data_IF_769038705233
#
_entry.id   IF_769038705233
#
_cell.length_a   1.000
_cell.length_b   1.000
_cell.length_c   1.000
_cell.angle_alpha   90.00
_cell.angle_beta   90.00
_cell.angle_gamma   90.00
#
_symmetry.space_group_name_H-M   'P 1'
#
loop_
_entity.id
_entity.type
_entity.pdbx_description
1 polymer ?
#
# COMPACT_ATOMS: atom_id res chain seq x y z
N UNK A 1 -15.13 -24.15 -55.86
CA UNK A 1 -16.24 -25.07 -55.46
C UNK A 1 -15.01 -24.90 -53.64
N UNK A 2 -14.98 -24.05 -52.77
CA UNK A 2 -15.38 -23.99 -51.57
C UNK A 2 -14.46 -24.76 -50.68
N UNK A 3 -12.99 -24.26 -50.41
CA UNK A 3 -12.67 -23.68 -49.16
C UNK A 3 -13.98 -24.32 -47.41
N UNK A 4 -13.15 -24.70 -47.18
CA UNK A 4 -12.80 -25.12 -45.49
C UNK A 4 -12.18 -23.65 -44.87
N UNK A 5 -13.33 -22.85 -44.05
CA UNK A 5 -12.48 -22.11 -43.38
C UNK A 5 -12.30 -22.35 -41.66
N UNK A 6 -10.83 -22.61 -41.61
CA UNK A 6 -10.54 -23.22 -40.20
C UNK A 6 -11.03 -21.64 -39.42
N UNK A 7 -11.92 -22.45 -38.05
CA UNK A 7 -12.39 -21.19 -37.13
C UNK A 7 -10.80 -21.37 -36.08
N UNK A 8 -10.49 -20.19 -36.37
CA UNK A 8 -9.47 -19.86 -35.05
C UNK A 8 -10.07 -20.05 -33.52
N UNK A 9 -9.27 -20.87 -33.02
CA UNK A 9 -9.90 -21.16 -31.68
C UNK A 9 -9.73 -19.82 -30.79
N UNK A 10 -11.04 -18.79 -30.78
CA UNK A 10 -10.91 -17.89 -30.00
C UNK A 10 -10.55 -17.71 -28.61
N UNK A 11 -9.16 -17.21 -28.65
CA UNK A 11 -8.80 -17.04 -26.81
C UNK A 11 -9.71 -15.82 -26.29
N UNK A 12 -10.05 -16.65 -25.05
CA UNK A 12 -10.85 -15.88 -24.19
C UNK A 12 -10.93 -15.00 -23.84
N UNK A 13 -11.82 -13.70 -23.63
CA UNK A 13 -11.05 -12.19 -23.61
C UNK A 13 -11.50 -12.05 -22.31
N UNK A 14 -10.15 -12.07 -21.67
CA UNK A 14 -10.23 -11.42 -19.97
C UNK A 14 -8.59 -11.07 -19.92
N UNK A 15 -8.50 -10.35 -21.12
CA UNK A 15 -7.52 -9.41 -20.21
C UNK A 15 -7.87 -8.47 -18.85
N UNK A 16 -8.47 -8.38 -17.72
CA UNK A 16 -8.08 -7.63 -16.71
C UNK A 16 -7.06 -6.58 -17.06
N UNK A 17 -7.88 -5.84 -17.42
CA UNK A 17 -6.37 -4.65 -18.18
C UNK A 17 -5.92 -4.33 -16.28
N UNK A 18 -4.42 -4.86 -16.72
CA UNK A 18 -4.06 -4.54 -15.41
C UNK A 18 -3.39 -3.01 -15.83
N UNK A 19 -3.77 -2.04 -14.72
CA UNK A 19 -3.49 -0.91 -14.42
C UNK A 19 -2.64 -0.49 -13.70
N UNK A 20 -1.26 -0.59 -14.91
CA UNK A 20 0.11 -0.60 -15.02
C UNK A 20 0.44 0.75 -13.86
N UNK A 21 0.01 1.45 -14.03
CA UNK A 21 -0.40 2.96 -13.42
C UNK A 21 -0.08 2.48 -11.72
N UNK A 22 -1.26 2.04 -11.28
CA UNK A 22 -1.25 1.48 -9.83
C UNK A 22 -0.31 0.55 -9.14
N UNK A 23 0.20 -0.46 -9.98
CA UNK A 23 0.93 -1.47 -9.96
C UNK A 23 2.24 -0.25 -9.71
N UNK A 24 2.20 0.10 -10.86
CA UNK A 24 3.90 0.93 -10.84
C UNK A 24 4.04 2.02 -9.61
N UNK A 25 3.15 2.76 -9.26
CA UNK A 25 2.84 2.94 -8.02
C UNK A 25 2.95 2.74 -7.11
N UNK A 26 2.68 1.36 -6.23
CA UNK A 26 2.76 0.60 -5.84
C UNK A 26 4.13 0.18 -5.64
N UNK A 27 4.84 -0.17 -6.46
CA UNK A 27 6.21 -0.43 -6.72
C UNK A 27 7.13 0.52 -6.14
N UNK A 28 6.86 1.42 -6.89
CA UNK A 28 7.99 2.87 -6.43
C UNK A 28 7.20 3.14 -4.87
N UNK A 29 6.15 3.15 -4.04
CA UNK A 29 5.72 3.59 -2.98
C UNK A 29 6.88 2.40 -2.25
N UNK A 30 6.86 0.81 -2.21
CA UNK A 30 7.53 -0.22 -1.77
C UNK A 30 8.88 0.21 -1.68
N UNK A 31 10.03 0.35 -2.97
CA UNK A 31 10.82 0.85 -2.79
C UNK A 31 11.43 1.68 -2.17
N UNK A 32 10.61 3.13 -1.91
CA UNK A 32 10.81 4.48 -1.20
C UNK A 32 10.46 4.46 -0.10
N UNK A 33 9.81 3.58 0.83
CA UNK A 33 9.85 3.08 2.07
C UNK A 33 11.09 2.53 2.59
N UNK A 34 10.94 1.28 1.76
CA UNK A 34 12.07 0.28 2.31
C UNK A 34 13.17 0.63 1.94
N UNK A 35 13.53 1.68 0.83
CA UNK A 35 15.00 2.53 1.12
C UNK A 35 14.87 3.30 2.37
N UNK A 36 14.10 4.22 2.98
CA UNK A 36 14.05 4.64 3.59
C UNK A 36 14.38 4.21 4.59
N UNK A 37 13.59 3.10 5.43
CA UNK A 37 13.66 2.51 6.61
C UNK A 37 15.48 1.56 6.40
N UNK A 38 15.86 0.85 5.39
CA UNK A 38 17.31 0.62 5.15
C UNK A 38 18.18 1.72 5.57
N UNK A 39 18.28 2.87 5.16
CA UNK A 39 19.18 4.27 5.56
C UNK A 39 18.68 4.29 6.91
N UNK A 40 17.72 4.41 7.75
CA UNK A 40 17.51 4.48 9.07
C UNK A 40 17.78 3.87 9.68
N UNK A 41 18.23 1.84 9.34
CA UNK A 41 18.70 1.05 10.24
C UNK A 41 20.52 0.56 9.82
N UNK A 42 20.80 1.21 8.99
CA UNK A 42 22.47 0.90 8.86
C UNK A 42 23.22 2.08 8.29
N UNK A 43 22.48 3.09 8.05
CA UNK A 43 23.33 4.72 7.72
C UNK A 43 23.14 6.09 8.70
N UNK A 44 24.21 6.19 9.31
CA UNK A 44 24.57 7.62 9.69
C UNK A 44 23.79 8.99 10.13
N UNK A 45 22.83 8.87 8.83
CA UNK A 45 21.84 10.21 8.07
C UNK A 45 22.79 11.29 7.58
N UNK A 46 22.16 11.99 6.78
CA UNK A 46 22.30 12.74 6.28
C UNK A 46 22.85 13.94 6.59
N UNK A 47 23.17 13.98 8.50
CA UNK A 47 23.90 15.41 8.89
C UNK A 47 24.97 14.90 9.41
N UNK A 48 25.55 13.74 9.83
CA UNK A 48 26.25 13.30 10.50
C UNK A 48 27.20 12.83 9.08
N UNK A 49 26.79 12.32 8.04
CA UNK A 49 27.33 12.44 7.06
C UNK A 49 28.00 13.38 6.10
N UNK A 50 27.27 14.19 5.86
CA UNK A 50 27.65 15.98 6.02
C UNK A 50 28.84 16.39 6.48
N UNK A 51 28.91 16.47 7.92
CA UNK A 51 29.68 16.62 8.98
C UNK A 51 31.41 15.85 8.72
N UNK A 52 30.70 14.36 8.34
CA UNK A 52 32.08 13.48 7.94
C UNK A 52 32.42 14.04 6.57
N UNK A 53 31.93 13.82 5.51
CA UNK A 53 32.61 14.43 4.49
C UNK A 53 32.64 15.54 3.90
N UNK A 54 32.01 16.33 4.25
CA UNK A 54 32.05 17.98 4.11
C UNK A 54 31.42 18.11 1.93
N UNK A 55 32.45 18.84 1.27
CA UNK A 55 32.27 18.32 -0.05
C UNK A 55 32.99 17.75 -0.72
N UNK A 56 33.24 16.74 -0.09
CA UNK A 56 34.22 15.30 -0.80
C UNK A 56 33.22 15.05 -1.94
N UNK A 57 34.01 14.78 -3.38
CA UNK A 57 33.60 14.31 -4.58
C UNK A 57 33.71 12.87 -5.01
N UNK A 58 33.76 12.06 -3.92
CA UNK A 58 34.40 10.64 -4.18
C UNK A 58 32.78 9.95 -4.78
N UNK A 59 33.20 8.65 -5.29
CA UNK A 59 31.98 8.24 -5.53
C UNK A 59 30.60 7.66 -4.26
N UNK A 60 31.15 7.25 -3.52
CA UNK A 60 30.42 7.21 -2.44
C UNK A 60 29.91 8.30 -1.69
N UNK A 61 30.33 9.46 -2.00
CA UNK A 61 29.61 10.78 -1.30
C UNK A 61 28.80 11.47 -2.29
N UNK A 62 28.73 11.19 -3.14
CA UNK A 62 28.06 11.79 -4.62
C UNK A 62 26.99 10.29 -4.25
N UNK A 63 27.35 9.08 -4.16
CA UNK A 63 25.73 8.47 -4.07
C UNK A 63 24.82 9.16 -2.43
N UNK A 64 25.92 9.26 -1.32
CA UNK A 64 24.99 9.45 -0.78
C UNK A 64 23.97 10.57 -0.93
N UNK A 65 24.62 11.77 -1.57
CA UNK A 65 23.53 12.79 -1.80
C UNK A 65 22.69 12.63 -2.59
N UNK A 66 23.02 11.83 -3.68
CA UNK A 66 22.12 11.38 -3.90
C UNK A 66 20.68 10.64 -3.64
N UNK A 67 20.72 10.13 -2.21
CA UNK A 67 19.88 9.44 -1.75
C UNK A 67 18.87 10.37 -0.90
N UNK A 68 19.46 12.09 -1.33
CA UNK A 68 19.03 12.70 -0.44
C UNK A 68 17.34 12.52 -0.16
N UNK A 69 16.73 12.77 -1.49
CA UNK A 69 15.44 12.54 -2.05
C UNK A 69 14.38 11.34 -0.95
N UNK A 70 15.22 10.48 -0.40
CA UNK A 70 14.68 9.44 0.18
C UNK A 70 14.23 9.70 1.73
N UNK A 71 14.95 11.30 2.12
CA UNK A 71 14.38 11.07 3.68
C UNK A 71 13.21 11.73 3.79
N UNK A 72 11.95 11.99 2.56
CA UNK A 72 10.96 11.73 2.97
C UNK A 72 10.48 10.71 2.38
N UNK A 73 10.91 9.28 2.02
CA UNK A 73 10.50 8.17 1.92
C UNK A 73 9.40 7.50 2.65
N UNK A 74 8.85 8.08 3.53
CA UNK A 74 7.18 7.88 4.30
C UNK A 74 6.52 8.05 3.38
N UNK A 75 6.64 9.48 2.23
CA UNK A 75 5.40 9.86 1.75
C UNK A 75 5.38 8.14 1.10
N UNK A 76 5.66 7.30 0.70
CA UNK A 76 5.14 6.28 0.23
C UNK A 76 3.85 5.65 0.94
N UNK A 77 3.97 5.50 2.12
CA UNK A 77 2.94 5.44 3.08
C UNK A 77 1.30 5.33 2.54
N UNK A 78 0.75 7.52 2.67
CA UNK A 78 -0.50 7.79 1.69
C UNK A 78 -0.40 6.96 0.27
N UNK A 79 0.78 7.18 -0.16
CA UNK A 79 0.17 6.50 -1.66
C UNK A 79 -0.53 4.83 -1.12
N UNK A 80 -0.08 3.87 -0.99
CA UNK A 80 -0.79 2.86 -0.08
C UNK A 80 -2.27 3.04 0.05
N UNK A 81 -2.58 4.15 1.37
CA UNK A 81 -3.88 4.57 1.65
C UNK A 81 -4.46 4.67 0.36
N UNK A 82 -4.45 5.32 -0.41
CA UNK A 82 -4.93 6.16 -1.86
C UNK A 82 -5.38 5.19 -2.51
N UNK A 83 -4.03 4.30 -2.99
CA UNK A 83 -4.18 2.82 -3.75
C UNK A 83 -5.43 1.67 -3.15
N UNK A 84 -5.35 1.61 -2.36
CA UNK A 84 -6.33 0.98 -0.96
C UNK A 84 -6.95 0.78 -1.77
N UNK A 85 -7.64 2.69 -0.70
CA UNK A 85 -8.84 2.73 -1.33
C UNK A 85 -9.70 3.31 -2.46
N UNK A 86 -8.80 3.23 -3.56
CA UNK A 86 -9.58 3.30 -4.49
C UNK A 86 -9.64 1.64 -5.12
N UNK A 87 -8.44 0.87 -5.26
CA UNK A 87 -8.65 -0.57 -5.71
C UNK A 87 -9.92 -0.88 -4.78
N UNK A 88 -10.25 -1.46 -3.75
CA UNK A 88 -11.23 -1.81 -2.38
C UNK A 88 -13.13 -1.22 -3.43
N UNK A 89 -12.75 0.12 -3.38
CA UNK A 89 -14.14 0.85 -3.51
C UNK A 89 -14.56 0.54 -5.11
N UNK A 90 -13.56 0.60 -6.05
CA UNK A 90 -13.74 0.46 -7.32
C UNK A 90 -14.67 -0.85 -8.07
N UNK A 91 -14.77 -1.96 -7.75
CA UNK A 91 -15.52 -3.27 -8.10
C UNK A 91 -16.84 -3.03 -7.48
N UNK A 92 -17.34 -2.03 -6.16
CA UNK A 92 -18.27 -2.25 -5.48
C UNK A 92 -18.97 -0.50 -6.56
N UNK A 93 -18.05 -0.07 -6.64
CA UNK A 93 -18.48 1.45 -7.12
C UNK A 93 -19.17 1.21 -8.55
N UNK A 94 -18.25 0.02 -9.47
CA UNK A 94 -18.78 -0.12 -11.00
C UNK A 94 -20.08 -0.96 -11.19
N UNK A 95 -20.38 -1.71 -10.14
CA UNK A 95 -21.69 -3.01 -9.91
C UNK A 95 -22.65 -1.98 -9.67
N UNK A 96 -22.61 -0.36 -8.81
CA UNK A 96 -23.87 0.19 -7.91
C UNK A 96 -23.81 1.34 -9.27
N UNK A 97 -23.31 1.76 -10.12
CA UNK A 97 -23.29 2.20 -11.09
C UNK A 97 -24.32 1.82 -12.44
N UNK A 98 -23.63 0.32 -12.67
CA UNK A 98 -24.33 -0.41 -13.54
C UNK A 98 -25.78 -0.51 -13.02
N UNK A 99 -25.79 -1.06 -11.80
CA UNK A 99 -26.86 -1.21 -10.63
C UNK A 99 -27.36 -0.62 -9.77
N UNK A 100 -28.37 0.74 -9.41
CA UNK A 100 -28.44 1.27 -8.38
C UNK A 100 -29.23 0.06 -6.76
N UNK A 101 -29.70 -0.92 -7.08
CA UNK A 101 -30.11 -1.63 -6.45
C UNK A 101 -29.09 -2.57 -5.68
N UNK A 102 -27.69 -2.56 -6.24
CA UNK A 102 -26.62 -3.08 -5.96
C UNK A 102 -26.41 -2.94 -4.02
N UNK A 103 -26.00 -4.09 -3.68
CA UNK A 103 -25.73 -4.16 -2.24
C UNK A 103 -24.18 -5.21 -1.99
N UNK A 104 -23.45 -4.40 -1.48
CA UNK A 104 -22.17 -5.25 -1.24
C UNK A 104 -22.48 -6.42 -0.18
N UNK A 105 -21.82 -7.82 -0.89
CA UNK A 105 -21.94 -9.57 0.13
C UNK A 105 -20.69 -8.90 1.09
N UNK A 106 -21.38 -8.30 2.59
CA UNK A 106 -19.91 -8.36 3.73
C UNK A 106 -19.59 -9.19 4.18
N UNK A 107 -20.18 -10.92 4.10
CA UNK A 107 -19.22 -11.55 4.40
C UNK A 107 -18.29 -12.09 3.67
N UNK A 108 -18.66 -12.03 2.35
CA UNK A 108 -17.60 -12.61 1.47
C UNK A 108 -16.57 -11.75 0.94
N UNK A 109 -16.98 -11.03 1.23
CA UNK A 109 -16.20 -9.67 1.08
C UNK A 109 -14.87 -9.75 2.60
N UNK A 110 -15.80 -9.70 3.38
CA UNK A 110 -14.40 -9.78 4.80
C UNK A 110 -13.23 -11.29 4.42
N UNK A 111 -14.40 -12.35 4.03
CA UNK A 111 -12.95 -13.62 3.88
C UNK A 111 -12.21 -13.62 2.70
N UNK A 112 -12.58 -12.87 1.74
CA UNK A 112 -11.82 -12.85 0.74
C UNK A 112 -10.53 -11.80 1.35
N UNK A 113 -10.85 -10.83 2.23
CA UNK A 113 -9.48 -10.00 2.33
C UNK A 113 -8.79 -10.80 3.87
N UNK A 114 -9.64 -11.45 4.47
CA UNK A 114 -8.82 -12.49 5.14
C UNK A 114 -8.22 -13.58 4.51
N UNK A 115 -8.58 -13.88 3.64
CA UNK A 115 -7.85 -15.04 3.01
C UNK A 115 -6.65 -14.81 2.27
N UNK A 116 -6.61 -13.50 1.60
CA UNK A 116 -5.40 -12.65 1.49
C UNK A 116 -4.64 -12.40 2.34
N UNK A 117 -4.80 -11.71 3.05
CA UNK A 117 -3.85 -11.38 4.12
C UNK A 117 -3.50 -11.89 5.65
N UNK A 118 -4.44 -12.56 6.00
CA UNK A 118 -3.51 -13.59 7.26
C UNK A 118 -2.74 -14.51 6.97
N UNK A 119 -2.83 -15.06 6.15
CA UNK A 119 -1.72 -16.20 5.58
C UNK A 119 0.04 -15.45 5.19
N UNK A 120 0.05 -14.41 4.98
CA UNK A 120 1.12 -13.28 4.82
C UNK A 120 1.37 -13.04 5.61
N UNK A 121 0.60 -12.44 6.67
CA UNK A 121 0.56 -11.71 7.73
C UNK A 121 1.47 -12.52 8.93
N UNK A 122 1.01 -14.08 9.01
CA UNK A 122 1.86 -14.97 9.78
C UNK A 122 2.79 -15.48 9.31
N UNK A 123 2.91 -15.48 8.26
CA UNK A 123 4.66 -15.96 7.52
C UNK A 123 5.65 -14.69 7.90
N UNK A 124 5.40 -13.54 7.55
CA UNK A 124 6.34 -12.20 8.07
C UNK A 124 6.14 -11.61 9.89
N UNK A 125 5.40 -12.47 10.51
CA UNK A 125 5.49 -12.75 11.77
C UNK A 125 6.78 -13.36 12.25
N UNK A 126 6.23 -14.59 11.86
CA UNK A 126 7.27 -15.93 11.78
C UNK A 126 8.78 -15.24 11.55
N UNK A 127 8.81 -14.90 10.47
CA UNK A 127 9.79 -14.46 9.75
C UNK A 127 10.52 -13.75 10.81
N UNK A 128 9.98 -12.32 11.15
CA UNK A 128 9.97 -11.50 12.27
C UNK A 128 10.91 -12.60 13.29
N UNK A 129 10.31 -12.89 13.97
CA UNK A 129 10.98 -14.12 14.92
C UNK A 129 11.93 -14.72 14.58
N UNK A 130 12.07 -15.33 13.65
CA UNK A 130 13.24 -16.08 13.07
C UNK A 130 14.29 -15.17 13.16
N UNK A 131 14.43 -14.05 13.04
CA UNK A 131 15.31 -13.14 12.35
C UNK A 131 15.82 -12.20 13.60
N UNK A 132 14.82 -11.57 14.25
CA UNK A 132 14.90 -11.29 15.63
C UNK A 132 15.59 -11.61 17.12
N UNK A 133 15.27 -13.33 16.70
CA UNK A 133 15.94 -14.33 17.48
C UNK A 133 17.54 -14.15 17.52
N UNK A 134 18.07 -14.77 16.03
CA UNK A 134 19.13 -14.55 15.78
C UNK A 134 19.80 -12.58 16.12
N UNK A 135 19.27 -12.09 16.25
CA UNK A 135 19.87 -10.70 16.38
C UNK A 135 19.76 -10.30 17.74
N UNK A 136 18.98 -10.86 18.00
CA UNK A 136 18.77 -10.98 19.94
C UNK A 136 20.66 -11.62 20.38
N UNK A 137 20.85 -12.73 19.44
CA UNK A 137 22.24 -13.24 20.20
C UNK A 137 23.38 -12.46 19.86
N UNK A 138 23.30 -11.44 19.10
CA UNK A 138 24.31 -10.61 19.16
C UNK A 138 24.21 -8.96 19.52
N UNK A 139 25.31 -8.85 20.67
CA UNK A 139 25.63 -7.53 21.23
C UNK A 139 26.56 -6.48 19.93
N UNK A 140 25.99 -5.26 20.46
CA UNK A 140 24.87 -4.60 21.57
C UNK A 140 23.67 -4.54 20.40
N UNK A 141 22.55 -5.02 21.15
CA UNK A 141 21.03 -5.45 20.53
C UNK A 141 20.49 -4.14 19.41
N UNK A 142 20.14 -4.32 18.60
CA UNK A 142 19.38 -3.39 18.27
C UNK A 142 18.16 -2.33 19.00
N UNK A 143 18.65 -1.33 18.93
CA UNK A 143 16.90 -0.42 19.23
C UNK A 143 16.01 -0.49 18.73
N UNK A 144 15.87 -1.10 17.56
CA UNK A 144 14.41 -1.18 16.50
C UNK A 144 14.04 -2.76 17.33
N UNK A 145 14.73 -3.46 17.66
CA UNK A 145 13.79 -4.40 18.62
C UNK A 145 12.83 -4.04 19.70
N UNK A 146 11.80 -4.58 19.14
CA UNK A 146 11.35 -3.95 20.32
C UNK A 146 10.41 -5.78 21.31
N UNK A 147 8.99 -5.70 21.64
CA UNK A 147 8.91 -6.49 22.30
C UNK A 147 8.70 -7.70 21.50
N UNK A 148 8.63 -8.97 21.51
CA UNK A 148 9.01 -10.19 20.87
C UNK A 148 8.25 -11.29 21.76
N UNK A 149 7.66 -10.88 23.26
CA UNK A 149 6.78 -11.87 23.46
C UNK A 149 5.41 -12.53 22.45
N UNK A 150 4.93 -13.23 23.19
CA UNK A 150 3.57 -13.74 22.91
C UNK A 150 2.65 -12.67 23.12
N UNK A 151 2.27 -12.21 23.97
CA UNK A 151 1.70 -10.89 23.65
C UNK A 151 1.43 -10.57 22.65
N UNK A 152 2.50 -9.56 22.28
CA UNK A 152 3.00 -8.53 21.44
C UNK A 152 2.81 -9.36 19.95
N UNK A 153 3.25 -10.48 20.06
CA UNK A 153 2.72 -11.74 18.67
C UNK A 153 1.02 -11.63 18.50
N UNK A 154 0.26 -11.80 19.62
CA UNK A 154 -1.04 -11.86 19.62
C UNK A 154 -1.51 -10.90 19.10
N UNK A 155 -1.08 -9.76 19.92
CA UNK A 155 -1.73 -8.11 19.56
C UNK A 155 -1.42 -7.83 17.91
N UNK A 156 -0.16 -8.28 17.08
CA UNK A 156 0.21 -8.58 15.60
C UNK A 156 -0.87 -8.78 14.83
N UNK A 157 -0.94 -10.70 15.42
CA UNK A 157 -1.60 -11.54 14.97
C UNK A 157 -3.25 -10.65 14.51
N UNK A 158 -3.63 -10.18 16.00
CA UNK A 158 -5.00 -9.67 15.62
C UNK A 158 -5.18 -8.19 15.01
N UNK A 159 -3.90 -7.88 14.70
CA UNK A 159 -4.27 -6.67 13.81
C UNK A 159 -4.87 -5.35 14.65
N UNK A 160 -4.00 -5.48 15.85
CA UNK A 160 -4.42 -4.50 17.12
C UNK A 160 -3.31 -3.67 17.18
N UNK A 161 -2.24 -4.07 16.84
CA UNK A 161 -1.33 -2.83 16.94
C UNK A 161 -1.33 -1.32 16.73
N UNK A 162 -0.76 -0.60 17.62
CA UNK A 162 -1.55 1.26 17.31
C UNK A 162 -2.63 1.23 18.62
N UNK A 163 -3.09 0.49 18.86
CA UNK A 163 -4.34 0.37 19.72
C UNK A 163 -4.17 -0.18 21.09
N UNK A 164 -3.79 -1.62 21.32
CA UNK A 164 -3.50 -2.61 21.87
C UNK A 164 -2.20 -2.89 22.54
N UNK A 165 -1.14 -2.23 21.58
CA UNK A 165 0.42 -2.50 22.03
C UNK A 165 1.01 -2.28 20.41
N UNK A 166 2.31 -2.59 21.13
CA UNK A 166 3.19 -1.92 19.50
C UNK A 166 3.29 -2.71 18.69
N UNK A 167 4.27 -2.51 17.73
CA UNK A 167 4.80 -3.26 16.18
C UNK A 167 5.37 -4.54 17.01
N UNK A 168 5.34 -5.75 16.05
CA UNK A 168 5.94 -7.06 17.25
C UNK A 168 7.56 -6.85 16.59
N UNK A 169 7.97 -7.27 17.63
CA UNK A 169 9.88 -7.32 17.40
C UNK A 169 10.19 -5.78 16.28
N UNK A 170 11.49 -5.74 15.66
CA UNK A 170 11.76 -5.18 14.75
C UNK A 170 10.54 -4.62 13.71
N UNK A 171 9.89 -5.56 13.38
CA UNK A 171 8.75 -4.76 12.00
C UNK A 171 7.84 -3.81 12.59
N UNK A 172 8.44 -2.82 12.64
CA UNK A 172 7.94 -1.21 12.48
C UNK A 172 6.92 -0.88 11.65
N UNK A 173 7.25 -1.80 10.58
CA UNK A 173 5.94 -1.34 9.27
C UNK A 173 4.47 -1.96 9.24
N UNK A 174 4.22 -2.93 10.27
CA UNK A 174 3.23 -3.38 10.63
C UNK A 174 1.79 -2.59 11.02
N UNK A 175 2.32 -1.33 11.48
CA UNK A 175 1.04 -0.44 12.30
C UNK A 175 0.24 -0.22 10.84
N UNK A 176 1.11 -0.15 9.68
CA UNK A 176 -0.06 0.23 8.57
C UNK A 176 -1.04 -0.98 8.55
N UNK A 177 -0.56 -1.99 8.33
CA UNK A 177 -1.04 -3.07 8.29
C UNK A 177 -2.71 -3.18 9.26
N UNK A 178 -2.59 -2.80 10.53
CA UNK A 178 -3.22 -2.63 11.28
C UNK A 178 -4.46 -2.08 10.80
N UNK A 179 -4.08 -0.45 10.63
CA UNK A 179 -5.35 0.24 9.55
C UNK A 179 -5.96 -0.33 8.61
N UNK A 180 -5.66 -0.88 7.81
CA UNK A 180 -5.63 -1.55 6.44
C UNK A 180 -6.99 -2.65 7.01
N UNK A 181 -6.77 -3.55 7.88
CA UNK A 181 -7.52 -4.23 8.51
C UNK A 181 -9.03 -3.45 9.28
N UNK A 182 -8.51 -2.50 9.69
CA UNK A 182 -9.94 -1.98 10.19
C UNK A 182 -10.42 -0.85 9.09
N UNK A 183 -9.92 -0.43 8.00
CA UNK A 183 -10.81 0.35 6.82
C UNK A 183 -11.51 -1.27 6.10
N UNK A 184 -11.32 -2.45 6.43
CA UNK A 184 -12.24 -3.58 5.49
C UNK A 184 -12.86 -4.23 6.41
N UNK A 185 -12.89 -4.01 7.89
CA UNK A 185 -13.84 -3.60 8.93
C UNK A 185 -15.01 -2.85 8.37
N UNK A 186 -14.85 -2.13 8.48
CA UNK A 186 -15.48 -0.51 8.05
C UNK A 186 -16.27 -0.50 6.57
N UNK A 187 -15.66 -0.70 5.85
CA UNK A 187 -15.98 -0.48 4.53
C UNK A 187 -17.41 -1.36 4.01
N UNK A 188 -18.30 -2.58 4.62
CA UNK A 188 -19.46 -2.37 3.98
C UNK A 188 -20.16 -1.46 5.00
N UNK A 189 -19.97 -0.97 5.91
CA UNK A 189 -20.35 0.48 6.82
C UNK A 189 -20.52 1.58 5.79
N UNK A 190 -19.51 1.90 5.82
CA UNK A 190 -18.54 2.92 4.16
C UNK A 190 -19.82 2.76 3.30
N UNK A 191 -19.96 1.65 2.61
CA UNK A 191 -20.66 1.51 1.57
C UNK A 191 -22.10 1.63 1.66
N UNK A 192 -22.47 1.02 2.69
CA UNK A 192 -23.81 1.46 3.06
C UNK A 192 -24.11 3.05 3.29
N UNK A 193 -23.81 3.86 3.93
CA UNK A 193 -23.49 4.96 3.91
C UNK A 193 -23.62 6.00 2.60
N UNK A 194 -22.77 5.85 2.14
CA UNK A 194 -22.36 5.81 0.29
C UNK A 194 -23.86 5.92 -0.17
N UNK A 195 -24.41 4.64 -0.79
CA UNK A 195 -25.87 4.66 -0.73
C UNK A 195 -27.11 5.42 -0.30
N UNK A 196 -26.24 5.91 0.76
CA UNK A 196 -28.00 6.47 1.69
C UNK A 196 -27.50 8.10 1.13
N UNK A 197 -26.30 8.35 1.19
CA UNK A 197 -26.22 10.00 1.31
C UNK A 197 -24.90 10.40 0.08
N UNK A 198 -24.84 9.93 -0.59
CA UNK A 198 -23.99 9.62 -1.83
C UNK A 198 -22.06 10.25 -1.20
N UNK A 199 -21.06 9.94 -2.39
CA UNK A 199 -19.88 9.84 -2.22
C UNK A 199 -19.12 10.90 -1.43
N UNK A 200 -19.55 12.54 -2.04
CA UNK A 200 -19.37 13.57 -1.35
C UNK A 200 -19.40 13.94 -0.01
N UNK A 201 -20.66 13.36 0.76
CA UNK A 201 -20.87 13.59 2.20
C UNK A 201 -20.37 12.54 2.73
N UNK A 202 -20.04 10.99 2.23
CA UNK A 202 -19.16 10.21 2.84
C UNK A 202 -17.88 10.98 3.11
N UNK A 203 -17.43 11.54 1.99
CA UNK A 203 -15.92 12.37 2.54
C UNK A 203 -15.97 13.76 3.20
N UNK A 204 -16.94 14.12 2.99
CA UNK A 204 -17.03 15.09 4.08
C UNK A 204 -17.04 14.69 5.28
N UNK A 205 -17.71 13.77 6.29
CA UNK A 205 -18.32 13.23 7.35
C UNK A 205 -16.93 12.56 7.55
N UNK A 206 -16.10 11.79 6.77
CA UNK A 206 -14.87 11.46 7.39
C UNK A 206 -13.86 12.26 7.43
N UNK A 207 -13.80 13.86 6.32
CA UNK A 207 -12.87 14.45 6.68
C UNK A 207 -12.87 15.31 7.99
N UNK A 208 -13.96 15.82 8.50
CA UNK A 208 -14.95 15.95 9.71
C UNK A 208 -14.19 15.09 11.06
N UNK A 209 -14.44 13.68 10.71
CA UNK A 209 -13.77 12.81 11.93
C UNK A 209 -12.33 12.50 11.83
N UNK A 210 -11.95 12.81 10.82
CA UNK A 210 -10.17 12.77 10.89
C UNK A 210 -9.31 14.24 11.44
N UNK A 211 -10.35 15.14 11.18
CA UNK A 211 -9.71 16.21 11.97
C UNK A 211 -10.07 16.65 13.58
N UNK A 212 -11.36 15.69 13.85
CA UNK A 212 -12.13 15.49 15.30
C UNK A 212 -10.49 14.61 15.89
N UNK A 213 -10.30 13.38 15.17
CA UNK A 213 -9.41 12.16 15.76
C UNK A 213 -7.93 12.96 15.78
N UNK A 214 -7.41 13.49 15.11
CA UNK A 214 -6.19 14.21 15.04
C UNK A 214 -6.23 14.89 16.08
N UNK A 215 -6.97 16.02 16.56
CA UNK A 215 -6.99 16.61 17.52
C UNK A 215 -7.14 15.63 18.57
N UNK A 216 -7.97 14.60 18.81
CA UNK A 216 -7.91 14.36 20.29
C UNK A 216 -6.88 12.55 20.35
N UNK A 217 -6.84 12.07 19.38
CA UNK A 217 -5.79 10.96 19.45
C UNK A 217 -4.38 11.12 19.45
N UNK A 218 -3.91 12.12 18.33
CA UNK A 218 -2.51 12.25 18.10
C UNK A 218 -1.84 12.49 19.28
N UNK A 219 -2.51 13.65 19.85
CA UNK A 219 -1.80 13.94 21.22
C UNK A 219 -1.57 12.70 22.64
N UNK A 220 -2.20 11.88 22.41
CA UNK A 220 -2.09 10.41 23.12
C UNK A 220 -1.17 9.19 22.16
N UNK A 221 -0.22 9.85 21.38
CA UNK A 221 0.30 8.40 20.84
C UNK A 221 -0.58 7.71 20.12
N UNK A 222 -2.02 7.24 20.09
CA UNK A 222 -2.87 6.44 19.24
C UNK A 222 -3.28 6.76 17.74
N UNK A 223 -2.90 5.54 17.51
CA UNK A 223 -2.37 5.46 16.02
C UNK A 223 -4.22 4.75 15.38
N UNK A 224 -4.99 5.34 15.25
CA UNK A 224 -6.38 4.88 15.34
C UNK A 224 -6.63 5.18 13.69
N UNK A 225 -7.19 4.04 13.07
CA UNK A 225 -7.81 4.45 11.43
C UNK A 225 -8.25 5.65 11.47
N UNK A 226 -8.60 6.15 12.30
CA UNK A 226 -9.97 7.20 12.20
C UNK A 226 -8.91 8.67 11.86
N UNK A 227 -7.46 8.62 12.28
CA UNK A 227 -6.42 9.42 11.81
C UNK A 227 -5.90 9.32 10.30
N UNK A 228 -6.36 8.50 9.79
CA UNK A 228 -6.20 8.07 8.75
C UNK A 228 -6.85 7.66 6.84
N UNK A 229 -8.18 8.33 7.62
CA UNK A 229 -9.01 7.71 6.93
C UNK A 229 -9.90 8.39 5.62
N UNK A 230 -9.17 9.75 6.14
CA UNK A 230 -9.47 10.63 4.65
C UNK A 230 -8.32 10.05 3.35
N UNK A 231 -7.62 9.67 3.60
CA UNK A 231 -6.22 9.51 2.62
C UNK A 231 -7.16 8.33 1.92
N UNK A 232 -7.53 7.43 3.14
CA UNK A 232 -7.97 5.88 1.92
C UNK A 232 -9.32 6.44 1.58
N UNK A 233 -10.34 6.93 1.69
CA UNK A 233 -11.30 7.56 1.49
C UNK A 233 -11.18 8.13 0.05
N UNK A 234 -10.76 9.50 -0.04
CA UNK A 234 -10.31 10.12 -1.36
C UNK A 234 -9.72 8.88 -2.32
N UNK A 235 -9.16 8.14 -2.36
CA UNK A 235 -8.76 7.10 -3.21
C UNK A 235 -10.37 6.33 -3.29
N UNK A 236 -11.35 6.01 -2.39
CA UNK A 236 -12.52 5.50 -2.75
C UNK A 236 -13.66 6.56 -3.64
N UNK A 237 -13.57 7.42 -2.98
CA UNK A 237 -13.81 8.83 -4.37
C UNK A 237 -13.42 8.92 -5.33
N UNK A 238 -12.46 8.97 -5.94
CA UNK A 238 -11.28 8.86 -6.90
C UNK A 238 -12.17 7.74 -8.07
N UNK A 239 -12.18 6.29 -7.52
CA UNK A 239 -13.16 5.21 -7.75
C UNK A 239 -14.38 5.19 -8.19
N UNK A 240 -15.11 5.79 -7.27
CA UNK A 240 -16.65 6.74 -7.53
C UNK A 240 -17.07 7.36 -8.44
N UNK A 241 -16.05 8.62 -8.66
CA UNK A 241 -16.04 9.40 -10.40
C UNK A 241 -15.95 8.85 -10.93
N UNK A 242 -14.61 8.05 -11.48
CA UNK A 242 -14.69 7.32 -12.39
C UNK A 242 -15.75 5.65 -12.73
N UNK A 243 -16.49 5.61 -11.62
CA UNK A 243 -17.55 4.71 -11.91
C UNK A 243 -19.01 5.05 -12.72
N UNK A 244 -19.26 6.61 -12.59
CA UNK A 244 -20.07 6.92 -12.49
C UNK A 244 -20.13 7.79 -14.02
N UNK A 245 -18.24 8.01 -14.47
CA UNK A 245 -18.06 8.49 -15.90
C UNK A 245 -18.26 7.43 -16.67
N UNK A 246 -19.45 7.19 -17.44
CA UNK A 246 -19.43 6.41 -18.93
C UNK A 246 -18.16 7.06 -20.02
N UNK A 247 -17.53 5.54 -20.49
CA UNK A 247 -16.30 5.74 -21.56
C UNK A 247 -16.59 7.37 -22.50
N UNK A 248 -18.12 7.34 -23.09
CA UNK A 248 -18.17 8.15 -23.42
C UNK A 248 -18.21 10.31 -23.03
N UNK A 249 -18.78 9.93 -22.19
CA UNK A 249 -18.43 11.53 -21.39
C UNK A 249 -17.41 11.32 -20.65
N UNK A 250 -16.56 10.93 -19.95
CA UNK A 250 -15.47 11.46 -19.45
C UNK A 250 -14.89 12.49 -19.57
N UNK A 251 -15.12 13.25 -18.50
CA UNK A 251 -14.25 14.92 -18.75
C UNK A 251 -12.81 14.19 -17.99
N UNK A 252 -11.57 14.71 -19.07
CA UNK A 252 -10.50 14.65 -19.13
C UNK A 252 -10.11 15.69 -18.03
N UNK A 253 -10.02 15.29 -16.82
CA UNK A 253 -8.97 16.62 -15.74
C UNK A 253 -7.75 17.66 -16.70
N UNK A 254 -7.84 18.50 -16.42
CA UNK A 254 -6.63 19.67 -16.64
C UNK A 254 -5.37 19.14 -16.47
N UNK A 255 -4.39 19.79 -17.06
CA UNK A 255 -2.90 19.20 -16.73
C UNK A 255 -3.09 19.95 -14.98
N UNK A 256 -3.62 21.55 -14.81
CA UNK A 256 -3.37 22.05 -13.64
C UNK A 256 -3.45 21.09 -12.42
N UNK A 257 -4.10 19.19 -12.51
CA UNK A 257 -3.98 18.74 -11.39
C UNK A 257 -2.88 18.25 -11.28
N UNK A 258 -1.87 17.97 -11.98
CA UNK A 258 -0.49 17.66 -12.03
C UNK A 258 0.82 18.67 -10.95
N UNK A 259 0.21 19.94 -11.97
CA UNK A 259 0.57 21.03 -10.71
C UNK A 259 0.01 21.08 -9.19
N UNK A 260 -1.00 21.05 -8.98
CA UNK A 260 -1.70 21.02 -7.86
C UNK A 260 -0.78 19.61 -7.23
N UNK A 261 -0.79 18.43 -7.98
CA UNK A 261 0.16 17.49 -6.99
C UNK A 261 1.66 17.41 -6.77
N UNK A 262 1.94 18.33 -7.61
CA UNK A 262 3.42 18.94 -7.19
C UNK A 262 3.72 19.70 -6.06
N UNK A 263 2.84 20.86 -6.16
CA UNK A 263 2.39 22.06 -4.98
C UNK A 263 2.25 20.71 -3.79
N UNK A 264 1.30 19.78 -3.41
CA UNK A 264 0.87 19.45 -1.89
C UNK A 264 1.85 18.16 -2.07
N UNK A 265 2.33 18.16 -2.70
CA UNK A 265 3.43 17.13 -2.51
C UNK A 265 5.14 17.69 -2.01
N UNK A 266 5.89 19.26 -2.38
CA UNK A 266 6.16 19.91 -1.86
C UNK A 266 6.12 20.54 -0.48
N UNK A 267 5.06 21.10 -0.23
CA UNK A 267 4.34 21.40 1.05
C UNK A 267 4.33 20.24 2.10
N UNK A 268 4.23 18.94 1.74
CA UNK A 268 4.04 17.90 2.46
C UNK A 268 5.81 17.61 3.28
N UNK A 269 7.10 17.74 2.24
CA UNK A 269 8.12 17.61 2.39
C UNK A 269 8.31 18.86 3.53
N UNK A 270 7.69 20.08 3.36
CA UNK A 270 8.32 21.37 4.54
C UNK A 270 7.29 20.95 5.36
N UNK A 271 6.13 20.54 5.34
CA UNK A 271 5.42 20.34 6.90
C UNK A 271 5.80 18.74 7.72
N UNK A 272 6.34 18.14 7.08
CA UNK A 272 7.32 17.01 7.85
C UNK A 272 8.42 17.25 8.67
N UNK A 273 8.88 18.56 8.90
CA UNK A 273 9.63 19.28 9.63
C UNK A 273 8.70 19.88 10.96
N UNK A 274 7.76 19.94 10.61
CA UNK A 274 6.28 20.20 11.78
C UNK A 274 6.31 19.44 12.66
N UNK A 275 5.35 18.34 11.57
CA UNK A 275 4.98 16.99 12.11
C UNK A 275 4.49 16.23 11.21
N UNK A 276 4.37 14.90 11.27
CA UNK A 276 4.24 14.03 10.51
C UNK A 276 2.83 13.70 9.60
N UNK A 277 2.10 13.79 10.65
CA UNK A 277 0.07 13.90 10.63
C UNK A 277 0.00 14.87 9.26
N UNK A 278 0.61 16.26 9.54
CA UNK A 278 0.28 16.88 8.31
C UNK A 278 0.70 17.01 7.26
N UNK A 279 2.45 16.39 7.18
CA UNK A 279 2.65 15.52 5.96
C UNK A 279 2.26 14.92 5.28
N UNK A 280 1.81 13.54 6.10
CA UNK A 280 0.68 12.66 5.62
C UNK A 280 -0.58 13.08 4.68
N UNK A 281 -1.36 14.19 5.06
CA UNK A 281 -1.87 14.52 4.65
C UNK A 281 -1.91 15.18 3.26
N UNK A 282 -1.15 16.00 3.63
CA UNK A 282 -0.55 17.15 1.85
C UNK A 282 -0.36 15.80 1.35
N UNK A 283 0.79 14.86 1.21
CA UNK A 283 1.34 13.87 0.65
C UNK A 283 -0.15 12.98 -0.22
N UNK A 284 -0.62 12.42 0.80
CA UNK A 284 -2.20 11.83 0.25
C UNK A 284 -3.08 13.05 -0.76
N UNK A 285 -3.01 13.79 -0.58
CA UNK A 285 -3.78 15.04 -1.37
C UNK A 285 -3.47 15.10 -2.25
N UNK A 286 -1.43 15.33 -2.28
CA UNK A 286 -1.05 15.80 -3.85
C UNK A 286 -0.83 14.30 -4.57
N UNK A 287 -0.45 13.33 -4.13
CA UNK A 287 -1.12 11.62 -4.40
C UNK A 287 -2.47 11.46 -5.36
N UNK A 288 -3.32 11.77 -4.71
CA UNK A 288 -4.87 11.81 -5.43
C UNK A 288 -5.21 12.72 -6.39
N UNK A 289 -4.60 13.31 -6.28
CA UNK A 289 -4.34 14.76 -7.62
C UNK A 289 -3.51 13.97 -8.69
N UNK A 290 -2.47 13.85 -8.47
CA UNK A 290 -1.68 13.02 -9.60
C UNK A 290 -2.37 11.65 -10.39
N UNK A 291 -2.80 10.66 -8.95
CA UNK A 291 -3.84 9.73 -9.79
C UNK A 291 -5.25 9.34 -10.25
N UNK A 292 -5.70 10.81 -9.93
CA UNK A 292 -6.64 11.55 -10.77
C UNK A 292 -7.06 11.69 -11.98
N UNK A 293 -5.76 12.39 -12.08
CA UNK A 293 -5.35 12.73 -13.53
C UNK A 293 -4.56 11.91 -13.94
N UNK A 294 -4.11 11.05 -13.99
CA UNK A 294 -3.16 9.78 -14.53
C UNK A 294 -3.71 8.67 -14.96
N UNK A 295 -5.30 8.41 -13.75
CA UNK A 295 -6.08 7.30 -14.61
C UNK A 295 -6.80 8.04 -15.71
N UNK A 296 -7.27 9.00 -15.90
CA UNK A 296 -7.96 9.77 -16.91
C UNK A 296 -7.28 9.22 -18.42
N UNK A 297 -5.83 9.51 -18.33
CA UNK A 297 -5.74 8.93 -19.58
C UNK A 297 -3.97 8.37 -19.20
N UNK A 298 -4.54 7.24 -19.05
CA UNK A 298 -3.33 6.26 -19.04
C UNK A 298 -2.12 6.04 -19.62
N UNK A 299 -0.92 6.11 -19.38
CA UNK A 299 -0.03 6.16 -20.10
C UNK A 299 0.21 5.20 -20.75
N UNK A 300 1.01 5.07 -22.00
CA UNK A 300 1.48 3.79 -22.49
C UNK A 300 2.15 2.92 -21.77
N UNK A 301 2.42 1.76 -21.56
CA UNK A 301 3.67 0.77 -21.13
C UNK A 301 4.91 0.81 -21.76
N UNK A 302 5.58 1.96 -21.18
CA UNK A 302 7.03 2.17 -21.41
C UNK A 302 7.60 0.89 -20.04
N UNK A 303 9.15 0.42 -20.79
CA UNK A 303 10.07 -0.21 -19.99
C UNK A 303 9.78 0.11 -18.61
N UNK A 304 10.19 1.44 -18.56
CA UNK A 304 10.46 2.09 -16.76
C UNK A 304 8.96 1.15 -15.91
N UNK A 305 7.83 1.78 -16.72
CA UNK A 305 6.78 1.31 -15.99
C UNK A 305 6.21 0.23 -15.83
N UNK A 306 7.15 -0.76 -16.78
CA UNK A 306 6.71 -2.46 -16.42
C UNK A 306 7.66 -2.68 -15.48
N UNK A 307 8.82 -2.31 -15.40
CA UNK A 307 10.24 -2.66 -14.50
C UNK A 307 9.42 -1.85 -12.65
N UNK A 308 8.48 -1.67 -12.84
CA UNK A 308 8.48 -0.85 -11.64
C UNK A 308 6.64 -1.32 -11.47
N UNK A 309 5.98 -1.53 -12.25
CA UNK A 309 4.59 -2.52 -12.11
C UNK A 309 5.34 -3.98 -12.04
N UNK A 310 6.32 -4.20 -11.96
CA UNK A 310 6.64 -5.81 -11.37
C UNK A 310 6.92 -5.78 -10.00
N UNK A 311 8.07 -4.79 -9.49
CA UNK A 311 8.02 -4.13 -8.04
C UNK A 311 6.59 -4.09 -7.15
N UNK A 312 5.91 -3.71 -8.30
CA UNK A 312 3.98 -3.94 -7.57
C UNK A 312 3.36 -5.12 -7.81
N UNK A 313 4.14 -5.99 -8.03
CA UNK A 313 3.62 -7.83 -7.85
C UNK A 313 3.71 -7.72 -6.65
N UNK A 314 4.85 -7.98 -6.10
CA UNK A 314 5.40 -7.74 -4.80
C UNK A 314 5.52 -7.24 -3.34
N UNK A 315 5.07 -5.78 -3.94
CA UNK A 315 5.09 -4.90 -3.06
C UNK A 315 4.92 -5.21 -1.90
N UNK A 316 4.10 -6.02 -1.15
CA UNK A 316 3.42 -5.68 -0.11
C UNK A 316 3.82 -6.94 0.54
N UNK A 317 4.84 -8.31 0.49
CA UNK A 317 5.25 -8.72 0.69
C UNK A 317 7.16 -7.96 1.22
N UNK A 318 7.16 -7.66 0.21
CA UNK A 318 8.45 -6.00 0.50
C UNK A 318 8.06 -5.54 1.52
N UNK A 319 6.74 -4.93 1.66
CA UNK A 319 6.83 -4.35 2.46
C UNK A 319 6.63 -4.41 3.83
N UNK A 320 6.26 -5.91 3.81
CA UNK A 320 5.89 -6.72 5.40
C UNK A 320 7.26 -7.14 6.21
N UNK A 321 8.13 -7.57 5.68
CA UNK A 321 9.45 -8.13 5.66
C UNK A 321 10.85 -7.20 5.98
N UNK A 322 10.92 -6.20 5.20
CA UNK A 322 11.83 -5.27 4.95
C UNK A 322 12.12 -4.88 6.43
N UNK A 323 11.97 -4.70 7.35
CA UNK A 323 12.78 -4.27 8.41
C UNK A 323 13.07 -5.27 9.42
N UNK A 324 13.00 -6.31 9.65
CA UNK A 324 13.42 -7.29 10.54
C UNK A 324 14.51 -7.79 9.54
N UNK A 325 14.88 -8.20 8.31
CA UNK A 325 15.71 -8.19 7.36
C UNK A 325 16.28 -7.05 7.67
N UNK A 326 16.20 -5.91 7.50
CA UNK A 326 17.37 -4.87 7.78
C UNK A 326 18.01 -5.20 8.99
N UNK A 327 17.56 -5.18 9.83
CA UNK A 327 18.17 -5.13 11.00
C UNK A 327 18.56 -6.46 11.63
N UNK A 328 17.81 -7.66 10.83
CA UNK A 328 19.02 -8.74 11.18
C UNK A 328 20.44 -8.64 10.39
N UNK A 329 20.53 -8.10 8.90
CA UNK A 329 21.67 -7.76 8.64
C UNK A 329 22.74 -6.89 9.05
N UNK A 330 22.09 -5.83 9.68
CA UNK A 330 22.63 -4.56 10.69
C UNK A 330 23.42 -5.38 11.72
N UNK A 331 22.76 -5.78 12.54
CA UNK A 331 23.63 -6.97 13.60
C UNK A 331 24.08 -7.55 13.20
N UNK A 332 23.88 -8.69 12.40
CA UNK A 332 24.78 -9.91 11.39
C UNK A 332 26.46 -9.02 11.30
N UNK A 333 26.31 -7.95 10.16
CA UNK A 333 27.56 -7.52 9.53
C UNK A 333 28.24 -6.33 10.11
N UNK A 334 27.38 -5.82 10.90
CA UNK A 334 28.05 -4.44 11.64
C UNK A 334 27.39 -4.29 13.06
N UNK A 335 27.17 -5.82 14.15
CA UNK A 335 26.75 -5.54 15.39
C UNK A 335 26.12 -4.11 15.86
N UNK A 336 25.11 -3.97 14.59
CA UNK A 336 23.99 -3.14 14.94
C UNK A 336 24.55 -1.32 14.55
N UNK A 337 25.66 -1.34 14.65
CA UNK A 337 26.52 0.10 14.66
C UNK A 337 25.92 0.64 12.84
N UNK A 338 26.01 1.81 13.26
CA UNK A 338 25.52 2.83 11.95
C UNK A 338 26.73 3.09 10.68
N UNK A 339 26.57 2.60 9.72
CA UNK A 339 27.90 2.90 8.94
C UNK A 339 28.37 4.53 8.44
N UNK A 340 29.33 5.27 8.38
CA UNK A 340 29.00 5.91 7.62
C UNK A 340 29.05 5.99 5.92
N UNK A 341 29.54 4.66 5.90
CA UNK A 341 29.47 4.29 4.34
C UNK A 341 27.81 4.12 3.58
N UNK A 342 27.62 5.06 2.67
CA UNK A 342 26.62 4.21 1.94
C UNK A 342 25.66 3.08 1.65
N UNK A 343 26.89 2.18 1.12
CA UNK A 343 27.07 1.22 0.23
C UNK A 343 26.18 0.11 0.70
N UNK A 344 26.50 0.24 2.22
CA UNK A 344 25.90 -1.20 3.09
C UNK A 344 23.91 -1.13 2.50
N UNK A 345 23.60 0.23 2.80
CA UNK A 345 22.39 0.31 2.13
C UNK A 345 21.93 -0.16 0.81
N UNK A 346 22.74 0.21 0.32
CA UNK A 346 22.48 -0.69 -1.20
C UNK A 346 22.61 -1.54 -1.35
N UNK A 347 23.32 -2.58 -0.67
CA UNK A 347 23.79 -4.28 -0.72
C UNK A 347 22.40 -4.80 0.12
N UNK A 348 21.52 -3.78 1.18
CA UNK A 348 20.78 -4.71 1.76
C UNK A 348 19.32 -4.36 0.84
N UNK A 349 18.94 -3.67 -0.10
CA UNK A 349 18.34 -3.42 -0.73
C UNK A 349 18.45 -4.67 -1.39
N UNK A 350 19.03 -4.31 -2.18
CA UNK A 350 19.62 -5.70 -3.34
C UNK A 350 19.88 -7.16 -2.78
N UNK A 351 19.65 -7.47 -1.33
CA UNK A 351 19.44 -8.86 -0.79
C UNK A 351 17.74 -8.62 -0.18
N UNK A 352 17.35 -7.59 -0.17
CA UNK A 352 15.87 -7.33 0.39
C UNK A 352 15.11 -7.48 -0.78
N UNK A 353 14.95 -7.25 -1.85
CA UNK A 353 14.57 -7.22 -2.99
C UNK A 353 14.17 -8.97 -3.73
N UNK A 354 15.00 -10.30 -3.67
CA UNK A 354 14.91 -11.31 -4.29
C UNK A 354 14.73 -11.96 -3.13
N UNK A 355 15.11 -11.86 -1.66
CA UNK A 355 13.83 -12.21 -0.62
C UNK A 355 12.22 -11.78 -0.44
N UNK A 356 12.03 -10.83 -0.96
CA UNK A 356 11.09 -10.34 -0.86
C UNK A 356 9.76 -10.97 -1.95
N UNK A 357 10.68 -11.36 -2.93
CA UNK A 357 10.05 -11.93 -4.26
C UNK A 357 10.31 -13.44 -3.86
N UNK A 358 10.72 -14.05 -3.37
CA UNK A 358 11.03 -15.08 -3.00
C UNK A 358 9.61 -15.79 -1.42
N UNK A 359 9.62 -14.65 -0.67
CA UNK A 359 8.39 -14.98 0.06
C UNK A 359 7.12 -14.53 -0.44
N UNK A 360 7.40 -13.37 -1.76
CA UNK A 360 6.06 -13.65 -2.63
C UNK A 360 5.31 -14.91 -3.18
N UNK A 361 6.11 -15.22 -3.79
CA UNK A 361 6.14 -16.60 -4.20
C UNK A 361 5.34 -17.36 -3.53
N UNK A 362 6.08 -18.22 -2.48
CA UNK A 362 5.89 -18.66 -0.96
C UNK A 362 4.40 -18.18 -0.39
N UNK A 363 4.14 -17.39 -0.39
CA UNK A 363 3.04 -16.89 0.64
C UNK A 363 1.78 -16.26 0.17
N UNK A 364 2.21 -14.82 -0.44
CA UNK A 364 1.28 -14.08 -1.03
C UNK A 364 0.43 -14.54 -2.33
N UNK A 365 1.68 -14.82 -2.90
CA UNK A 365 0.91 -15.39 -4.52
C UNK A 365 -0.33 -16.17 -4.03
N UNK A 366 0.25 -17.91 -3.20
CA UNK A 366 -1.08 -18.57 -2.65
C UNK A 366 -2.04 -18.27 -2.28
N UNK A 367 -1.81 -17.23 -1.44
CA UNK A 367 -3.44 -16.38 -0.94
C UNK A 367 -3.50 -15.35 -1.35
N UNK A 368 -3.26 -15.16 -2.60
CA UNK A 368 -4.27 -14.32 -3.89
C UNK A 368 -4.32 -15.22 -4.39
N UNK A 369 -4.28 -16.37 -4.91
CA UNK A 369 -5.32 -17.33 -5.42
C UNK A 369 -6.48 -18.30 -4.78
N UNK A 370 -6.09 -18.37 -2.99
CA UNK A 370 -7.09 -18.99 -2.29
C UNK A 370 -8.40 -17.73 -2.23
N UNK A 371 -7.91 -16.48 -2.17
CA UNK A 371 -8.67 -15.46 -2.16
C UNK A 371 -9.63 -15.06 -3.23
N UNK A 372 -9.29 -15.58 -4.42
CA UNK A 372 -10.00 -15.58 -5.93
C UNK A 372 -10.80 -16.79 -6.04
N UNK A 373 -10.64 -17.62 -5.28
CA UNK A 373 -11.63 -18.75 -5.07
C UNK A 373 -12.94 -18.46 -4.58
N UNK A 374 -13.06 -17.64 -3.79
CA UNK A 374 -14.27 -17.23 -3.13
C UNK A 374 -15.14 -16.27 -4.07
N UNK A 375 -14.84 -16.26 -5.16
CA UNK A 375 -15.32 -15.59 -6.23
C UNK A 375 -16.44 -16.01 -6.53
N UNK A 376 -17.69 -15.11 -6.57
CA UNK A 376 -19.14 -16.34 -6.95
C UNK A 376 -19.02 -16.58 -7.82
N UNK A 377 -18.72 -17.78 -8.62
CA UNK A 377 -18.95 -18.58 -10.29
C UNK A 377 -20.14 -17.66 -10.74
N UNK A 378 -19.72 -17.55 -11.99
CA UNK A 378 -21.03 -16.60 -12.59
C UNK A 378 -21.74 -17.60 -13.25
N UNK A 379 -21.87 -18.61 -12.92
CA UNK A 379 -22.58 -19.68 -13.87
C UNK A 379 -24.16 -20.11 -13.25
N UNK A 380 -24.64 -19.29 -12.02
CA UNK A 380 -26.10 -19.15 -10.55
C UNK A 380 -26.94 -18.24 -11.24
N UNK A 381 -26.34 -17.30 -12.89
CA UNK A 381 -27.05 -16.19 -13.12
C UNK A 381 -28.10 -17.03 -15.11
N UNK A 382 -27.84 -17.90 -15.06
CA UNK A 382 -28.77 -18.28 -16.52
C UNK A 382 -29.95 -19.37 -16.03
N UNK A 383 -30.06 -19.49 -15.34
CA UNK A 383 -31.58 -20.68 -14.71
C UNK A 383 -32.81 -19.76 -14.20
N UNK A 384 -32.72 -18.55 -14.03
CA UNK A 384 -34.30 -17.69 -13.68
C UNK A 384 -34.05 -16.97 -14.83
N UNK A 385 -34.38 -17.38 -16.07
CA UNK A 385 -35.18 -16.28 -17.14
C UNK A 385 -35.76 -17.84 -18.13
N UNK A 386 -36.62 -18.04 -17.37
CA UNK A 386 -38.00 -19.30 -18.26
C UNK A 386 -39.39 -18.46 -18.07
N UNK A 387 -39.68 -17.14 -19.09
CA UNK A 387 -41.26 -16.87 -18.78
C UNK A 387 -42.26 -18.11 -19.53
N UNK A 388 -42.39 -18.77 -18.78
CA UNK A 388 -44.28 -19.63 -19.38
C UNK A 388 -44.80 -18.73 -19.55
N UNK A 389 -45.00 -18.33 -21.04
CA UNK A 389 -46.25 -18.01 -21.54
C UNK A 389 -46.41 -18.92 -22.88
N UNK A 390 -47.18 -19.81 -22.98
CA UNK A 390 -47.63 -20.39 -24.09
C UNK A 390 -48.95 -21.10 -23.65
N UNK A 391 -49.96 -20.68 -24.28
CA UNK A 391 -51.82 -21.27 -24.44
C UNK A 391 -52.36 -21.35 -23.46
#
# INVERSE_FOLDING_TARGET
>A
MQAFSGSSLAAPPVADHKEHVIDAMRGFAALLVAYFHCRQVVWVGMQSFHHAYGHALSPGVIAGYLTFPFAWGSAGVPIFFVISGYCIHRNAALKLAANPAYRLDAPNFWVRRFARIYPVLLAALLFTLALDAVSLQIEPVSHKIRDVGLVAFLVNLFSLQGVAGYTYGSNGALWTLSLEVQFYAIYPLLFALRRRIGMPAVVATVALVNVASAWLLERHDLQFFTSYWLSWTIGAWIADVRAQQSRDTAVVPSRAWYVAAAVLLAAGCGAFHVGQYGAFQLWSAGFACFLYRALARPPRPTPPLRVLSWFGDFSYSLYLIHLPLFVCLGSVLFHSELQLSIWPSFAFMAVAIPVAYLFYRMFERPAMMWSASFKPTRAARVVASTPEQAV
#
